data_IF_928422718855
#
_entry.id   IF_928422718855
#
_cell.length_a   1.000
_cell.length_b   1.000
_cell.length_c   1.000
_cell.angle_alpha   90.00
_cell.angle_beta   90.00
_cell.angle_gamma   90.00
#
_symmetry.space_group_name_H-M   'P 1'
#
loop_
_entity.id
_entity.type
_entity.pdbx_description
1 polymer ?
#
# COMPACT_ATOMS: atom_id res chain seq x y z
N UNK A 1 -41.48 0.77 51.22
CA UNK A 1 -41.14 0.57 52.76
C UNK A 1 -40.11 -0.64 53.48
N UNK A 2 -39.13 0.19 54.07
CA UNK A 2 -37.99 -0.53 54.61
C UNK A 2 -36.78 -1.19 53.89
N UNK A 3 -35.56 -0.34 53.78
CA UNK A 3 -34.77 0.39 54.49
C UNK A 3 -33.95 -1.44 55.44
N UNK A 4 -32.54 -1.27 54.84
CA UNK A 4 -31.46 -1.26 55.70
C UNK A 4 -30.49 -2.11 55.63
N UNK A 5 -29.04 -1.24 54.78
CA UNK A 5 -27.89 -1.14 55.77
C UNK A 5 -26.98 -2.62 56.24
N UNK A 6 -25.77 -2.37 56.09
CA UNK A 6 -24.44 -2.50 56.74
C UNK A 6 -23.57 -3.38 55.91
N UNK A 7 -22.44 -2.37 55.85
CA UNK A 7 -21.09 -2.22 56.52
C UNK A 7 -20.45 -3.17 57.15
N UNK A 8 -19.14 -2.69 57.47
CA UNK A 8 -17.92 -3.05 57.65
C UNK A 8 -17.26 -4.38 57.07
N UNK A 9 -15.48 -4.25 56.85
CA UNK A 9 -14.67 -3.35 57.84
C UNK A 9 -13.41 -3.98 57.53
N UNK A 10 -12.70 -3.40 56.96
CA UNK A 10 -11.25 -3.37 57.79
C UNK A 10 -10.37 -4.75 57.82
N UNK A 11 -9.39 -4.57 57.30
CA UNK A 11 -7.86 -3.60 56.96
C UNK A 11 -6.50 -4.65 57.23
N UNK A 12 -5.59 -3.81 57.49
CA UNK A 12 -4.42 -4.38 58.18
C UNK A 12 -3.42 -4.96 57.13
N UNK A 13 -2.49 -4.14 57.13
CA UNK A 13 -1.12 -3.77 57.07
C UNK A 13 0.30 -4.31 56.93
N UNK A 14 1.03 -4.68 55.89
CA UNK A 14 2.38 -3.72 56.32
C UNK A 14 3.31 -5.00 56.62
N UNK A 15 4.01 -5.20 55.79
CA UNK A 15 5.75 -5.15 56.11
C UNK A 15 6.58 -5.00 55.09
N UNK A 16 7.49 -4.15 55.46
CA UNK A 16 9.06 -3.83 54.64
C UNK A 16 9.69 -4.56 55.37
N UNK A 17 10.57 -5.13 54.12
CA UNK A 17 11.82 -6.00 54.57
C UNK A 17 12.99 -5.26 53.74
N UNK A 18 13.70 -4.23 54.69
CA UNK A 18 15.15 -3.67 53.75
C UNK A 18 16.18 -4.60 53.45
N UNK A 19 16.43 -5.32 52.50
CA UNK A 19 18.09 -5.38 52.61
C UNK A 19 19.18 -5.05 51.98
N UNK A 20 19.60 -4.48 52.61
CA UNK A 20 21.14 -3.57 51.75
C UNK A 20 22.14 -5.14 51.96
N UNK A 21 22.75 -4.69 50.81
CA UNK A 21 23.92 -6.14 50.70
C UNK A 21 24.81 -5.79 49.60
N UNK A 22 26.15 -5.01 49.93
CA UNK A 22 27.10 -4.63 49.41
C UNK A 22 27.73 -5.41 48.47
N UNK A 23 28.26 -4.45 47.32
CA UNK A 23 29.67 -4.79 46.46
C UNK A 23 30.94 -4.98 47.67
N UNK A 24 31.29 -6.00 46.25
CA UNK A 24 33.10 -5.25 46.59
C UNK A 24 33.72 -5.05 44.95
N UNK A 25 34.25 -4.12 44.53
CA UNK A 25 35.27 -3.75 43.86
C UNK A 25 36.58 -4.72 43.88
N UNK A 26 37.31 -4.75 42.96
CA UNK A 26 38.94 -5.24 42.98
C UNK A 26 38.64 -6.30 41.36
N UNK A 27 40.07 -6.04 40.94
CA UNK A 27 40.85 -5.33 40.38
C UNK A 27 42.03 -5.12 39.15
N UNK A 28 42.72 -4.27 38.76
CA UNK A 28 43.21 -4.21 37.85
C UNK A 28 44.43 -5.19 37.37
N UNK A 29 44.74 -5.65 36.01
CA UNK A 29 45.88 -6.40 35.55
C UNK A 29 45.75 -5.42 34.00
N UNK A 30 47.01 -4.42 34.71
CA UNK A 30 48.14 -4.03 33.65
C UNK A 30 48.50 -5.35 33.27
N UNK A 31 48.72 -5.40 31.49
CA UNK A 31 50.52 -5.43 31.03
C UNK A 31 50.64 -4.70 30.08
N UNK A 32 51.76 -3.93 29.74
CA UNK A 32 52.19 -3.54 28.71
C UNK A 32 53.64 -4.60 27.84
N UNK A 33 53.46 -4.30 26.86
CA UNK A 33 54.53 -4.74 26.11
C UNK A 33 54.74 -4.16 24.59
N UNK A 34 55.56 -2.97 24.60
CA UNK A 34 56.55 -2.27 24.16
C UNK A 34 56.88 -2.83 22.89
N UNK A 35 56.59 -1.41 21.90
CA UNK A 35 57.74 -1.14 21.09
C UNK A 35 58.60 -2.11 20.32
N UNK A 36 58.43 -2.04 18.90
CA UNK A 36 59.80 -1.82 18.10
C UNK A 36 59.50 -1.44 16.70
N UNK A 37 60.03 0.02 16.20
CA UNK A 37 60.59 0.31 15.66
C UNK A 37 61.42 -0.28 14.41
N UNK A 38 60.80 -0.69 13.49
CA UNK A 38 62.26 -0.58 12.29
C UNK A 38 62.46 0.19 11.18
N UNK A 39 63.01 1.30 11.16
CA UNK A 39 63.80 2.50 10.37
C UNK A 39 64.84 1.43 9.48
N UNK A 40 64.05 1.33 8.37
CA UNK A 40 65.45 0.72 7.42
C UNK A 40 65.39 1.52 5.84
N UNK A 41 66.81 2.30 5.63
CA UNK A 41 67.45 3.49 5.11
C UNK A 41 67.31 3.40 3.44
N UNK A 42 66.76 4.78 3.07
CA UNK A 42 67.72 4.39 1.41
C UNK A 42 68.39 3.49 0.91
N UNK A 43 67.96 3.17 0.04
CA UNK A 43 68.81 3.59 -1.63
C UNK A 43 68.31 3.53 -2.51
N UNK A 44 68.88 4.56 -3.20
CA UNK A 44 69.10 5.20 -4.26
C UNK A 44 69.79 4.66 -5.36
N UNK A 45 69.15 4.51 -6.71
CA UNK A 45 69.98 4.11 -8.06
C UNK A 45 69.19 4.30 -9.02
N UNK A 46 69.68 5.51 -10.30
CA UNK A 46 69.12 6.05 -11.03
C UNK A 46 69.18 5.38 -12.45
N UNK A 47 68.29 5.13 -12.78
CA UNK A 47 68.43 5.14 -13.87
C UNK A 47 67.10 6.07 -15.08
N UNK A 48 67.71 6.58 -15.98
CA UNK A 48 66.96 7.42 -16.97
C UNK A 48 66.58 6.69 -18.41
N UNK A 49 64.92 6.46 -18.32
CA UNK A 49 64.42 5.77 -19.46
C UNK A 49 63.48 6.97 -20.25
N UNK A 50 64.03 7.66 -20.93
CA UNK A 50 63.02 8.30 -21.68
C UNK A 50 62.00 7.92 -22.53
N UNK A 51 61.03 8.01 -22.46
CA UNK A 51 59.85 7.72 -22.66
C UNK A 51 59.31 8.77 -23.68
N UNK A 52 59.36 8.14 -25.09
CA UNK A 52 58.89 8.64 -25.72
C UNK A 52 57.14 8.81 -25.47
N UNK A 53 56.94 9.78 -25.20
CA UNK A 53 55.44 10.14 -25.06
C UNK A 53 54.75 10.53 -26.58
N UNK A 54 53.95 9.20 -27.36
CA UNK A 54 53.34 9.28 -28.55
C UNK A 54 51.94 10.12 -28.36
N UNK A 55 51.55 11.50 -28.71
CA UNK A 55 50.39 11.86 -28.48
C UNK A 55 48.89 10.76 -28.62
N UNK A 56 48.18 10.79 -27.29
CA UNK A 56 47.19 9.87 -27.38
C UNK A 56 46.08 10.63 -28.52
N UNK A 57 46.11 9.79 -29.25
CA UNK A 57 45.13 10.57 -30.90
C UNK A 57 43.54 10.53 -29.80
N UNK A 58 42.91 11.52 -29.84
CA UNK A 58 41.18 11.70 -29.51
C UNK A 58 39.97 10.61 -30.16
N UNK A 59 40.34 9.55 -29.19
CA UNK A 59 39.59 8.66 -29.53
C UNK A 59 37.70 9.28 -29.53
N UNK A 60 37.33 9.51 -30.65
CA UNK A 60 36.25 10.39 -31.29
C UNK A 60 34.79 9.48 -30.74
N UNK A 61 34.30 9.66 -29.50
CA UNK A 61 33.26 8.94 -28.52
C UNK A 61 32.31 8.77 -29.50
N UNK A 62 31.70 8.05 -30.04
CA UNK A 62 30.51 7.67 -30.94
C UNK A 62 29.61 7.94 -30.03
N UNK A 63 28.87 9.32 -29.84
CA UNK A 63 27.67 9.63 -29.85
C UNK A 63 26.74 9.10 -29.65
N UNK A 64 26.06 7.55 -29.17
CA UNK A 64 25.12 6.54 -29.91
C UNK A 64 24.17 7.50 -29.34
N UNK A 65 23.48 8.62 -30.59
CA UNK A 65 22.12 8.87 -30.53
C UNK A 65 20.86 8.01 -30.19
N UNK A 66 20.63 7.92 -28.51
CA UNK A 66 19.86 6.83 -28.56
C UNK A 66 18.38 7.82 -28.65
N UNK A 67 17.87 7.03 -30.06
CA UNK A 67 16.74 7.89 -30.50
C UNK A 67 15.69 7.26 -29.69
N UNK A 68 15.34 8.02 -29.20
CA UNK A 68 13.91 7.25 -28.26
C UNK A 68 12.86 6.83 -28.95
N UNK A 69 12.81 6.00 -28.68
CA UNK A 69 11.38 5.13 -29.06
C UNK A 69 10.19 6.25 -29.70
N UNK A 70 9.44 6.02 -30.84
CA UNK A 70 8.41 6.77 -31.34
C UNK A 70 7.44 6.41 -29.90
N UNK A 71 6.83 7.82 -29.22
CA UNK A 71 5.75 7.52 -28.42
C UNK A 71 4.56 6.69 -28.99
N UNK A 72 4.53 5.60 -28.17
CA UNK A 72 3.23 4.63 -28.85
C UNK A 72 1.79 5.47 -28.96
N UNK A 73 1.26 4.95 -29.59
CA UNK A 73 -0.61 5.20 -29.16
C UNK A 73 -0.96 4.86 -28.22
N UNK A 74 -1.71 5.85 -28.04
CA UNK A 74 -2.73 5.88 -26.85
C UNK A 74 -3.87 5.71 -26.64
N UNK A 75 -4.76 5.59 -28.08
CA UNK A 75 -5.44 5.29 -29.02
C UNK A 75 -5.24 4.46 -30.13
N UNK A 76 -6.51 3.21 -29.91
CA UNK A 76 -6.29 2.52 -31.41
C UNK A 76 -7.19 2.79 -32.58
N UNK A 77 -7.22 2.17 -33.44
CA UNK A 77 -8.41 2.68 -34.69
C UNK A 77 -9.59 3.10 -34.29
N UNK A 78 -10.21 2.69 -33.49
CA UNK A 78 -11.97 2.70 -33.36
C UNK A 78 -11.59 3.97 -32.12
N UNK A 79 -10.33 4.44 -31.72
CA UNK A 79 -10.49 5.61 -30.94
C UNK A 79 -10.53 5.07 -29.10
N UNK A 80 -10.62 3.60 -29.21
CA UNK A 80 -10.55 2.99 -27.41
C UNK A 80 -9.06 3.22 -27.07
N UNK A 81 -9.16 3.55 -25.33
CA UNK A 81 -7.72 3.54 -25.16
C UNK A 81 -7.06 2.45 -24.84
N UNK A 82 -5.89 2.50 -25.52
CA UNK A 82 -4.62 1.32 -25.03
C UNK A 82 -4.21 1.44 -24.29
N UNK A 83 -5.25 -0.02 -23.22
CA UNK A 83 -4.62 0.19 -21.34
C UNK A 83 -3.32 -1.07 -21.79
N UNK A 84 -2.74 -1.28 -20.89
CA UNK A 84 -1.26 -2.24 -20.49
C UNK A 84 -1.61 -2.59 -19.28
N UNK A 85 -2.28 -2.44 -18.48
CA UNK A 85 -3.13 -3.51 -17.47
C UNK A 85 -3.77 -4.69 -18.27
N UNK A 86 -3.36 -6.01 -17.82
CA UNK A 86 -3.59 -7.20 -18.02
C UNK A 86 -5.19 -7.57 -18.22
N UNK A 87 -5.92 -7.30 -17.08
CA UNK A 87 -7.44 -7.13 -16.85
C UNK A 87 -7.64 -6.28 -16.35
N UNK A 88 -8.93 -5.26 -16.30
CA UNK A 88 -9.48 -4.15 -16.52
C UNK A 88 -10.85 -4.58 -16.25
N UNK A 89 -11.53 -3.09 -15.76
CA UNK A 89 -12.89 -2.82 -15.76
C UNK A 89 -13.29 -1.52 -15.52
N UNK A 90 -13.97 -0.76 -16.30
CA UNK A 90 -14.67 0.70 -15.82
C UNK A 90 -15.99 0.80 -16.02
N UNK A 91 -16.78 1.32 -15.31
CA UNK A 91 -17.62 0.69 -15.15
C UNK A 91 -18.26 2.65 -14.59
N UNK A 92 -19.54 2.90 -15.24
CA UNK A 92 -20.69 3.88 -14.36
C UNK A 92 -21.05 3.19 -13.52
N UNK A 93 -20.91 3.68 -11.94
CA UNK A 93 -21.30 3.47 -11.02
C UNK A 93 -23.05 3.89 -10.65
N UNK A 94 -23.57 4.96 -11.06
CA UNK A 94 -25.13 4.81 -11.59
C UNK A 94 -25.71 4.16 -12.00
N UNK A 95 -24.97 3.60 -13.58
CA UNK A 95 -26.04 3.17 -14.37
C UNK A 95 -25.75 1.77 -14.34
N UNK A 96 -24.26 1.50 -13.73
CA UNK A 96 -24.01 -0.33 -13.84
C UNK A 96 -23.28 -0.80 -14.84
N UNK A 97 -23.65 0.51 -16.13
CA UNK A 97 -22.98 0.07 -17.38
C UNK A 97 -21.55 0.00 -17.27
N UNK A 98 -20.90 -1.40 -17.89
CA UNK A 98 -19.46 -1.57 -18.32
C UNK A 98 -18.98 -0.17 -19.89
N UNK A 99 -17.99 0.29 -19.40
CA UNK A 99 -17.85 1.27 -20.47
C UNK A 99 -16.47 0.82 -21.35
N UNK A 100 -15.19 0.00 -20.06
CA UNK A 100 -14.26 -0.53 -20.68
C UNK A 100 -14.18 -1.64 -20.00
N UNK A 101 -14.14 -3.04 -20.95
CA UNK A 101 -13.46 -4.19 -19.60
C UNK A 101 -12.00 -5.30 -21.00
N UNK A 102 -11.47 -5.34 -20.28
CA UNK A 102 -10.84 -6.38 -20.62
C UNK A 102 -9.83 -7.70 -19.38
N UNK A 103 -10.59 -9.31 -19.85
CA UNK A 103 -10.13 -10.41 -18.98
C UNK A 103 -10.69 -9.75 -17.64
N UNK A 104 -12.33 -8.92 -17.71
CA UNK A 104 -13.05 -9.02 -16.31
C UNK A 104 -13.19 -9.55 -15.47
N UNK A 105 -13.32 -11.17 -15.74
CA UNK A 105 -13.94 -12.54 -14.81
C UNK A 105 -12.32 -12.95 -14.67
N UNK A 106 -11.03 -12.72 -15.18
CA UNK A 106 -9.56 -13.61 -14.65
C UNK A 106 -9.17 -13.57 -12.92
N UNK A 107 -9.26 -14.24 -12.21
CA UNK A 107 -8.87 -14.10 -10.83
C UNK A 107 -7.69 -14.46 -11.07
N UNK A 108 -6.71 -13.05 -10.04
CA UNK A 108 -5.87 -12.87 -10.06
C UNK A 108 -5.61 -12.29 -8.74
N UNK A 109 -4.36 -12.33 -8.08
CA UNK A 109 -3.55 -12.04 -6.81
C UNK A 109 -3.94 -10.39 -6.67
N UNK A 110 -4.41 -9.95 -5.97
CA UNK A 110 -4.94 -8.25 -5.99
C UNK A 110 -3.78 -7.26 -4.57
N UNK A 111 -2.92 -8.07 -4.29
CA UNK A 111 -2.03 -7.36 -3.09
C UNK A 111 -2.72 -6.37 -2.09
N UNK A 112 -2.49 -5.63 -1.93
CA UNK A 112 -3.09 -4.82 -0.69
C UNK A 112 -4.31 -3.74 -1.31
N UNK A 113 -4.73 -4.38 -2.52
CA UNK A 113 -6.43 -3.72 -2.59
C UNK A 113 -7.49 -4.62 -1.37
N UNK A 114 -6.31 -5.96 -0.92
CA UNK A 114 -6.90 -6.40 0.29
C UNK A 114 -7.43 -5.36 1.36
N UNK A 115 -6.42 -4.39 1.82
CA UNK A 115 -7.30 -3.70 2.75
C UNK A 115 -8.61 -2.92 2.54
N UNK A 116 -9.23 -2.82 1.27
CA UNK A 116 -10.50 -2.22 1.66
C UNK A 116 -11.31 -3.41 2.21
N UNK A 117 -11.43 -4.26 1.75
CA UNK A 117 -11.76 -5.35 2.19
C UNK A 117 -11.51 -5.59 4.16
N UNK A 118 -10.46 -5.28 4.66
CA UNK A 118 -9.94 -5.45 6.01
C UNK A 118 -10.47 -4.11 6.63
N UNK A 119 -10.38 -2.73 6.10
CA UNK A 119 -10.88 -1.73 6.23
C UNK A 119 -12.69 -1.55 6.52
N UNK A 120 -13.33 -2.28 6.25
CA UNK A 120 -14.69 -2.84 5.96
C UNK A 120 -15.14 -3.52 6.92
N UNK A 121 -14.56 -5.11 7.74
CA UNK A 121 -14.43 -5.43 8.75
C UNK A 121 -14.14 -5.07 10.05
N UNK A 122 -13.12 -3.88 9.94
CA UNK A 122 -12.92 -3.24 11.13
C UNK A 122 -14.02 -1.94 11.62
N UNK A 123 -14.63 -1.68 10.53
CA UNK A 123 -15.62 -0.85 10.84
C UNK A 123 -16.65 -1.34 11.17
N UNK A 124 -16.83 -2.72 10.72
CA UNK A 124 -18.34 -3.21 10.95
C UNK A 124 -17.86 -4.17 12.61
N UNK A 125 -17.21 -3.64 12.64
CA UNK A 125 -16.87 -4.55 14.66
C UNK A 125 -16.91 -3.42 14.97
N UNK A 126 -17.55 -2.21 14.65
CA UNK A 126 -17.47 -0.80 16.00
C UNK A 126 -16.96 -0.96 16.97
N UNK A 127 -15.60 -1.71 16.96
CA UNK A 127 -14.64 -1.20 18.40
C UNK A 127 -14.69 0.26 18.34
N UNK A 128 -14.01 0.44 19.24
CA UNK A 128 -13.43 1.89 19.73
C UNK A 128 -12.43 2.38 18.81
N UNK A 129 -12.85 3.61 17.60
CA UNK A 129 -11.29 3.87 16.99
C UNK A 129 -10.43 4.48 17.83
N UNK A 130 -10.68 4.96 19.06
CA UNK A 130 -9.71 5.66 19.97
C UNK A 130 -8.82 4.73 20.51
N UNK A 131 -9.28 3.78 20.57
CA UNK A 131 -8.39 2.06 21.57
C UNK A 131 -6.77 2.48 20.36
N UNK A 132 -5.96 2.00 21.86
CA UNK A 132 -4.53 2.03 21.40
C UNK A 132 -4.62 0.66 20.86
N UNK A 133 -3.56 0.13 19.78
CA UNK A 133 -3.02 -0.89 18.96
C UNK A 133 -1.72 -1.07 19.18
N UNK A 134 -1.01 -1.85 19.48
CA UNK A 134 0.37 -1.90 19.48
C UNK A 134 0.76 -2.83 18.31
N UNK A 135 1.97 -2.22 17.39
CA UNK A 135 2.66 -2.99 16.48
C UNK A 135 3.32 -4.13 17.72
N UNK A 136 3.34 -5.28 17.34
CA UNK A 136 4.06 -6.47 17.41
C UNK A 136 5.01 -7.34 16.55
N UNK A 137 5.43 -8.27 16.75
CA UNK A 137 6.48 -9.52 16.40
C UNK A 137 6.04 -9.93 15.14
N UNK A 138 4.75 -10.40 15.45
CA UNK A 138 3.42 -10.84 15.12
C UNK A 138 2.74 -10.09 13.58
N UNK A 139 3.08 -8.74 13.74
CA UNK A 139 2.42 -7.65 12.63
C UNK A 139 4.13 -8.02 11.28
N UNK A 140 5.27 -7.97 11.98
CA UNK A 140 6.65 -8.50 10.87
C UNK A 140 6.14 -9.13 9.61
N UNK A 141 6.34 -8.64 8.57
CA UNK A 141 6.65 -9.41 7.30
C UNK A 141 7.71 -10.19 6.92
N UNK A 142 7.62 -11.80 7.65
CA UNK A 142 8.66 -12.70 7.28
C UNK A 142 8.15 -13.27 5.95
N UNK A 143 7.46 -13.25 5.29
CA UNK A 143 7.04 -13.92 3.95
C UNK A 143 7.89 -12.70 2.52
N UNK A 144 7.98 -11.50 2.82
CA UNK A 144 8.39 -10.70 1.77
C UNK A 144 9.29 -9.76 1.94
N UNK A 145 9.73 -9.75 3.53
CA UNK A 145 10.50 -8.67 3.72
C UNK A 145 10.10 -7.39 3.81
N UNK A 146 9.01 -7.25 3.41
CA UNK A 146 8.32 -5.55 2.83
C UNK A 146 8.77 -4.35 4.39
N UNK A 147 9.34 -3.88 4.04
CA UNK A 147 9.74 -2.26 4.91
C UNK A 147 8.11 -1.48 5.46
N UNK A 148 8.10 -1.11 6.48
CA UNK A 148 7.35 -0.47 7.44
C UNK A 148 8.32 0.58 8.16
N UNK A 149 7.57 1.89 8.53
CA UNK A 149 7.89 2.94 8.76
C UNK A 149 6.96 2.38 10.70
N UNK A 150 6.24 1.57 10.99
CA UNK A 150 5.75 1.39 12.46
C UNK A 150 6.94 0.77 12.58
N UNK A 151 7.80 0.52 13.48
CA UNK A 151 8.77 -0.55 14.13
C UNK A 151 7.85 -0.96 15.27
N UNK A 152 8.13 -2.31 15.76
CA UNK A 152 7.63 -2.95 16.47
C UNK A 152 7.66 -2.28 18.11
N UNK A 153 6.35 -2.41 18.61
CA UNK A 153 6.13 -1.74 19.87
C UNK A 153 5.91 -0.30 19.67
N UNK A 154 5.40 0.14 18.74
CA UNK A 154 4.73 1.78 17.75
C UNK A 154 3.19 1.01 18.78
N UNK A 155 2.60 2.61 19.48
CA UNK A 155 1.34 1.97 19.57
C UNK A 155 1.09 3.41 19.08
N UNK A 156 -0.46 2.99 18.35
CA UNK A 156 -0.87 4.35 17.49
C UNK A 156 -2.77 3.79 17.65
N UNK A 157 -3.64 4.74 17.68
CA UNK A 157 -5.24 4.92 17.44
C UNK A 157 -5.51 3.09 16.42
N UNK A 158 -6.62 2.82 16.65
CA UNK A 158 -7.21 2.01 16.05
C UNK A 158 -7.65 2.91 14.76
N UNK A 159 -8.38 4.15 14.59
CA UNK A 159 -8.03 5.14 13.47
C UNK A 159 -6.93 5.20 12.69
N UNK A 160 -5.52 5.89 13.67
CA UNK A 160 -4.58 5.88 12.86
C UNK A 160 -3.98 4.97 11.97
N UNK A 161 -4.10 3.67 12.42
CA UNK A 161 -3.47 2.50 11.90
C UNK A 161 -4.51 1.84 10.69
N UNK A 162 -5.79 2.43 10.51
CA UNK A 162 -6.98 2.09 9.72
C UNK A 162 -6.10 3.55 8.37
N UNK A 163 -6.21 4.31 8.88
CA UNK A 163 -5.67 5.22 7.79
C UNK A 163 -4.51 5.37 6.92
N UNK A 164 -3.08 4.71 7.64
CA UNK A 164 -2.13 4.16 7.73
C UNK A 164 -2.47 3.46 6.40
N UNK A 165 -2.92 2.36 7.00
CA UNK A 165 -3.08 0.78 6.26
C UNK A 165 -3.95 1.25 4.95
N UNK A 166 -5.21 1.99 4.42
CA UNK A 166 -5.32 2.97 3.66
C UNK A 166 -4.87 4.02 2.53
N UNK A 167 -4.26 4.59 3.20
CA UNK A 167 -3.39 5.76 2.64
C UNK A 167 -2.28 5.15 2.11
N UNK A 168 -1.11 4.89 3.22
CA UNK A 168 0.56 4.76 2.94
C UNK A 168 0.52 2.73 2.32
N UNK A 169 -0.67 2.17 2.81
CA UNK A 169 -0.69 1.12 2.66
C UNK A 169 0.12 0.30 3.68
N UNK A 170 0.62 0.59 4.65
CA UNK A 170 1.20 -0.04 5.49
C UNK A 170 0.98 -1.12 6.51
N UNK A 171 1.85 -2.58 5.95
CA UNK A 171 1.22 -3.87 6.41
C UNK A 171 1.28 -3.63 7.75
N UNK A 172 1.85 -3.44 8.73
CA UNK A 172 2.15 -3.74 9.92
C UNK A 172 0.81 -3.28 10.73
N UNK A 173 0.34 -2.02 10.12
CA UNK A 173 -1.01 -1.25 10.83
C UNK A 173 -2.05 -2.41 10.17
N UNK A 174 -2.03 -2.65 9.31
CA UNK A 174 -3.28 -3.86 8.54
C UNK A 174 -3.29 -5.24 9.59
N UNK A 175 -2.25 -5.79 9.77
CA UNK A 175 -1.84 -6.65 10.50
C UNK A 175 -2.18 -6.85 11.86
N UNK A 176 -1.97 -5.24 12.68
CA UNK A 176 -2.50 -5.00 13.93
C UNK A 176 -3.57 -4.87 14.52
N UNK A 177 -4.55 -4.42 13.02
CA UNK A 177 -5.95 -4.13 13.18
C UNK A 177 -6.75 -5.76 12.85
N UNK A 178 -6.11 -6.69 12.10
CA UNK A 178 -6.54 -7.87 12.35
C UNK A 178 -6.27 -8.82 13.43
N UNK A 179 -5.28 -8.04 13.77
CA UNK A 179 -4.51 -9.30 15.15
C UNK A 179 -5.73 -8.50 16.70
N UNK A 180 -5.56 -7.70 16.60
CA UNK A 180 -7.02 -6.51 17.73
C UNK A 180 -8.52 -6.86 16.87
N UNK A 181 -8.86 -7.81 16.44
CA UNK A 181 -10.28 -8.20 16.11
C UNK A 181 -11.04 -8.87 17.04
N UNK A 182 -12.08 -8.80 17.60
CA UNK A 182 -12.10 -10.05 18.62
C UNK A 182 -12.42 -11.32 17.96
N UNK A 183 -11.32 -12.64 18.34
CA UNK A 183 -10.88 -13.88 17.96
C UNK A 183 -10.21 -13.85 17.38
N UNK A 184 -8.95 -12.37 16.63
CA UNK A 184 -7.88 -12.77 16.31
C UNK A 184 -8.29 -12.81 15.13
N UNK A 185 -6.74 -12.74 14.06
CA UNK A 185 -6.25 -13.06 13.25
C UNK A 185 -7.15 -13.65 12.29
N UNK A 186 -7.54 -15.05 12.98
CA UNK A 186 -8.21 -16.13 12.37
C UNK A 186 -9.62 -15.62 12.16
N UNK A 187 -10.79 -15.18 13.00
CA UNK A 187 -11.36 -14.60 13.13
C UNK A 187 -11.71 -13.49 12.51
N UNK A 188 -10.64 -12.70 12.16
CA UNK A 188 -10.71 -11.95 11.13
C UNK A 188 -10.86 -12.40 9.80
N UNK A 189 -10.18 -12.97 9.73
CA UNK A 189 -9.72 -13.71 7.70
C UNK A 189 -11.22 -14.48 7.58
N UNK A 190 -11.80 -14.83 8.96
CA UNK A 190 -13.33 -15.30 8.42
C UNK A 190 -14.64 -14.39 8.40
N UNK A 191 -14.32 -12.97 9.22
CA UNK A 191 -15.08 -12.04 8.48
C UNK A 191 -14.70 -11.32 7.42
N UNK A 192 -14.00 -11.20 6.93
CA UNK A 192 -13.70 -11.02 5.80
C UNK A 192 -14.20 -11.71 4.38
N UNK A 193 -13.81 -13.36 4.65
CA UNK A 193 -14.48 -14.02 3.64
C UNK A 193 -16.14 -14.07 3.69
N UNK A 194 -16.59 -14.12 5.05
CA UNK A 194 -18.49 -13.73 5.18
C UNK A 194 -18.63 -12.30 4.87
N UNK A 195 -17.85 -11.33 4.69
CA UNK A 195 -17.79 -9.97 3.90
C UNK A 195 -18.49 -9.82 2.58
N UNK A 196 -16.97 -10.97 1.60
CA UNK A 196 -17.04 -11.07 0.20
C UNK A 196 -18.12 -11.82 0.10
N UNK A 197 -18.62 -12.63 0.33
CA UNK A 197 -19.77 -13.30 0.19
C UNK A 197 -21.23 -12.83 0.48
N UNK A 198 -21.20 -11.69 1.41
CA UNK A 198 -22.63 -11.14 1.47
C UNK A 198 -22.29 -9.86 0.72
N UNK A 199 -21.33 -9.40 0.03
CA UNK A 199 -21.60 -9.09 -1.29
C UNK A 199 -21.59 -9.16 -2.75
N UNK A 200 -21.67 -10.39 -2.90
CA UNK A 200 -21.45 -11.43 -3.81
C UNK A 200 -20.43 -11.67 -4.95
N UNK A 201 -18.88 -11.26 -3.84
CA UNK A 201 -18.20 -11.47 -4.64
C UNK A 201 -17.31 -13.05 -4.45
N UNK A 202 -18.02 -13.36 -5.69
CA UNK A 202 -17.97 -15.07 -6.04
C UNK A 202 -16.51 -15.24 -6.27
N UNK A 203 -15.42 -14.90 -6.87
CA UNK A 203 -14.50 -14.92 -7.36
C UNK A 203 -12.87 -14.43 -6.10
N UNK A 204 -13.78 -14.16 -5.02
CA UNK A 204 -13.09 -13.29 -4.22
C UNK A 204 -12.22 -13.74 -3.10
N UNK A 205 -10.93 -14.46 -2.51
CA UNK A 205 -10.66 -15.26 -1.38
C UNK A 205 -9.38 -14.47 -0.88
N UNK A 206 -9.42 -14.11 0.70
CA UNK A 206 -8.58 -13.60 1.53
C UNK A 206 -8.30 -14.67 2.39
N UNK A 207 -6.92 -14.65 2.68
CA UNK A 207 -5.78 -15.46 3.64
C UNK A 207 -5.24 -15.00 4.40
N UNK A 208 -5.23 -13.46 4.55
CA UNK A 208 -4.58 -12.48 5.37
C UNK A 208 -5.19 -11.00 5.16
N UNK A 209 -4.73 -10.32 6.02
CA UNK A 209 -5.58 -8.62 6.07
C UNK A 209 -4.54 -7.97 5.32
N UNK A 210 -3.13 -7.90 4.95
CA UNK A 210 -2.59 -7.16 4.43
C UNK A 210 -2.38 -7.29 2.33
N UNK A 211 -2.53 -8.44 2.10
CA UNK A 211 -2.66 -8.72 1.01
C UNK A 211 -1.10 -9.10 0.03
N UNK A 212 -0.34 -9.70 1.02
CA UNK A 212 0.95 -10.46 1.37
C UNK A 212 1.34 -11.54 0.54
N UNK A 213 -0.27 -12.07 1.02
CA UNK A 213 -0.39 -13.53 0.46
C UNK A 213 -0.97 -13.51 -0.69
N UNK A 214 -0.25 -14.21 -1.94
CA UNK A 214 -0.79 -14.09 -3.40
C UNK A 214 -2.09 -15.00 -3.18
N UNK A 215 -2.35 -15.84 -2.49
CA UNK A 215 -3.95 -16.30 -2.33
C UNK A 215 -4.83 -15.72 -1.91
N UNK A 216 -4.73 -14.06 -1.84
CA UNK A 216 -5.93 -12.77 -1.64
C UNK A 216 -5.85 -12.60 -3.37
N UNK A 217 -6.72 -13.25 -3.87
CA UNK A 217 -7.57 -13.17 -5.40
C UNK A 217 -8.83 -12.41 -5.70
N UNK A 218 -9.08 -12.22 -6.54
CA UNK A 218 -10.20 -11.27 -6.79
C UNK A 218 -10.27 -11.31 -8.39
N UNK A 219 -11.54 -10.80 -9.08
CA UNK A 219 -11.47 -10.29 -10.61
C UNK A 219 -11.88 -9.06 -10.35
N UNK A 220 -11.87 -8.13 -11.78
CA UNK A 220 -11.96 -6.89 -11.43
C UNK A 220 -13.46 -6.88 -11.69
N UNK A 221 -14.21 -7.76 -11.85
CA UNK A 221 -15.75 -7.68 -11.21
C UNK A 221 -16.29 -7.59 -10.47
N UNK A 222 -15.52 -8.56 -9.51
CA UNK A 222 -15.67 -8.92 -8.41
C UNK A 222 -15.22 -7.43 -6.98
N UNK A 223 -14.27 -6.41 -7.60
CA UNK A 223 -13.41 -5.59 -6.92
C UNK A 223 -14.49 -4.54 -7.40
N UNK A 224 -15.16 -4.32 -8.81
CA UNK A 224 -16.01 -3.62 -8.94
C UNK A 224 -17.15 -3.01 -7.64
N UNK A 225 -17.39 -3.97 -7.37
CA UNK A 225 -18.53 -4.32 -6.08
C UNK A 225 -17.94 -3.93 -4.98
N UNK A 226 -16.70 -4.61 -4.27
CA UNK A 226 -15.91 -4.22 -3.38
C UNK A 226 -15.54 -2.93 -2.96
N UNK A 227 -15.02 -1.90 -4.22
CA UNK A 227 -14.97 -0.83 -4.24
C UNK A 227 -16.42 -0.14 -4.69
N UNK A 228 -17.26 -0.35 -4.93
CA UNK A 228 -18.92 0.30 -4.73
C UNK A 228 -19.41 0.16 -3.00
N UNK A 229 -19.41 -0.86 -2.61
CA UNK A 229 -19.68 -1.19 -1.25
C UNK A 229 -18.62 -0.10 -0.52
N UNK A 230 -17.63 -0.22 -0.55
CA UNK A 230 -16.22 0.65 0.39
C UNK A 230 -16.88 1.88 0.39
N UNK A 231 -17.20 2.31 -1.07
CA UNK A 231 -17.59 3.99 -1.36
C UNK A 231 -18.51 4.54 -0.11
N UNK A 232 -19.48 3.23 0.29
CA UNK A 232 -20.34 3.26 1.61
C UNK A 232 -19.70 4.07 2.57
N UNK A 233 -18.48 3.89 3.45
CA UNK A 233 -17.90 4.16 4.67
C UNK A 233 -17.45 5.26 4.61
N UNK A 234 -17.85 6.25 5.35
CA UNK A 234 -17.17 7.59 5.21
C UNK A 234 -15.46 7.52 5.42
N UNK A 235 -15.05 6.97 6.63
CA UNK A 235 -14.08 6.89 6.86
C UNK A 235 -12.81 6.36 5.79
N UNK A 236 -13.52 5.16 5.24
CA UNK A 236 -12.97 4.91 3.80
C UNK A 236 -12.58 5.62 2.85
N UNK A 237 -13.68 6.45 2.46
CA UNK A 237 -13.37 7.61 1.56
C UNK A 237 -12.41 8.67 2.25
N UNK A 238 -12.05 8.96 3.37
CA UNK A 238 -11.53 9.89 3.70
C UNK A 238 -10.11 9.40 4.01
N UNK A 239 -9.91 8.56 4.12
CA UNK A 239 -8.82 7.72 4.80
C UNK A 239 -7.74 7.48 3.57
N UNK A 240 -8.89 6.61 2.42
CA UNK A 240 -8.04 6.54 1.55
C UNK A 240 -7.48 7.40 0.21
N UNK A 241 -8.42 8.98 0.35
CA UNK A 241 -7.85 10.04 -0.36
C UNK A 241 -7.31 10.79 0.17
N UNK A 242 -7.06 10.66 1.33
CA UNK A 242 -5.97 11.70 2.13
C UNK A 242 -4.79 11.55 1.85
N UNK A 243 -3.66 13.08 0.97
CA UNK A 243 -2.33 12.99 0.40
C UNK A 243 -1.72 12.87 1.38
N UNK A 244 -1.75 13.03 2.23
CA UNK A 244 -0.74 13.03 3.11
C UNK A 244 -1.24 12.90 4.95
N UNK A 245 -0.13 12.67 5.58
CA UNK A 245 -0.71 12.64 6.81
C UNK A 245 0.86 12.53 8.21
N UNK A 246 0.55 13.54 9.02
CA UNK A 246 1.57 13.17 9.70
C UNK A 246 1.03 12.66 11.27
N UNK A 247 1.63 12.02 11.69
CA UNK A 247 1.28 11.19 12.94
C UNK A 247 2.79 10.69 13.64
N UNK A 248 1.83 10.74 15.44
CA UNK A 248 3.65 10.39 16.29
C UNK A 248 3.97 9.12 16.39
N UNK A 249 4.55 8.29 15.65
CA UNK A 249 5.49 7.43 16.05
C UNK A 249 6.41 7.10 16.49
N UNK A 250 6.53 6.11 18.14
CA UNK A 250 7.30 6.42 19.41
C UNK A 250 8.09 7.73 19.48
N UNK A 251 7.20 8.27 19.77
CA UNK A 251 7.68 9.79 20.10
C UNK A 251 8.34 10.66 19.24
N UNK A 252 7.96 10.59 17.85
CA UNK A 252 8.34 10.86 16.77
C UNK A 252 7.38 11.67 15.83
N UNK A 253 7.34 12.76 15.23
CA UNK A 253 6.72 12.70 14.06
C UNK A 253 7.02 12.23 12.42
N UNK A 254 6.38 11.60 12.30
CA UNK A 254 6.44 10.65 10.90
C UNK A 254 5.46 11.36 9.62
N UNK A 255 5.50 11.80 8.67
CA UNK A 255 5.03 11.92 7.36
C UNK A 255 4.84 10.91 6.72
N UNK A 256 3.68 10.64 6.17
CA UNK A 256 3.25 9.68 5.12
C UNK A 256 2.28 10.07 4.17
N UNK A 257 2.51 9.86 3.25
CA UNK A 257 1.66 9.73 1.75
C UNK A 257 1.16 8.85 0.96
N UNK A 258 0.07 8.84 0.23
CA UNK A 258 -0.40 8.22 -0.58
C UNK A 258 -0.08 7.63 -1.11
N UNK A 259 -0.25 6.06 -1.39
CA UNK A 259 0.49 5.39 -2.40
C UNK A 259 0.05 5.60 -3.93
N UNK A 260 -1.22 6.44 -4.13
CA UNK A 260 -1.54 7.07 -5.56
C UNK A 260 -1.44 8.29 -5.58
N UNK A 261 -0.42 8.56 -6.34
CA UNK A 261 -0.13 9.77 -6.63
C UNK A 261 -1.55 10.91 -7.33
N UNK A 262 -2.78 10.43 -7.96
CA UNK A 262 -3.99 11.46 -8.03
C UNK A 262 -4.25 11.50 -7.43
N UNK A 263 -4.21 11.01 -6.09
CA UNK A 263 -4.97 11.70 -5.14
C UNK A 263 -4.39 13.31 -4.47
N UNK A 264 -3.42 13.66 -5.10
CA UNK A 264 -2.82 14.85 -4.52
C UNK A 264 -3.05 16.12 -5.98
N UNK A 265 -3.63 14.84 -6.74
CA UNK A 265 -3.71 15.82 -8.36
C UNK A 265 -5.26 16.86 -8.38
N UNK A 266 -4.92 18.04 -8.34
CA UNK A 266 -6.44 18.58 -8.24
C UNK A 266 -7.21 18.65 -9.36
N UNK A 267 -6.54 17.97 -10.60
CA UNK A 267 -7.80 16.95 -12.00
C UNK A 267 -8.36 16.26 -11.40
N UNK A 268 -8.01 15.50 -10.60
CA UNK A 268 -8.67 14.42 -9.84
C UNK A 268 -9.89 14.50 -9.15
N UNK A 269 -10.88 13.57 -8.94
CA UNK A 269 -12.02 14.00 -7.57
C UNK A 269 -12.07 12.01 -7.58
N UNK A 270 -11.27 12.24 -6.63
CA UNK A 270 -11.86 10.66 -6.14
C UNK A 270 -12.06 10.52 -4.63
N UNK A 271 -13.16 9.45 -4.91
CA UNK A 271 -14.06 8.98 -3.37
C UNK A 271 -13.06 8.11 -2.56
N UNK A 272 -12.29 6.86 -3.86
CA UNK A 272 -12.25 5.46 -2.83
C UNK A 272 -10.80 5.51 -3.70
N UNK A 273 -9.52 5.47 -3.08
CA UNK A 273 -8.44 4.88 -3.78
C UNK A 273 -7.72 3.96 -3.52
N UNK A 274 -7.37 2.45 -3.83
CA UNK A 274 -5.82 1.95 -3.16
C UNK A 274 -5.35 1.09 -3.85
N UNK A 275 -3.86 1.25 -4.10
CA UNK A 275 -2.95 0.45 -4.81
C UNK A 275 -2.75 -0.77 -4.62
N UNK A 276 -2.01 -1.56 -5.11
CA UNK A 276 -1.48 -2.94 -4.86
C UNK A 276 -0.06 -3.37 -5.59
N UNK A 277 0.81 -4.13 -5.14
CA UNK A 277 1.64 -4.64 -5.46
C UNK A 277 2.46 -5.82 -4.52
N UNK A 278 2.56 -6.68 -5.38
CA UNK A 278 3.64 -8.01 -5.12
C UNK A 278 4.01 -8.61 -6.33
N UNK A 279 4.90 -9.07 -6.47
CA UNK A 279 5.50 -9.76 -7.95
C UNK A 279 4.75 -10.76 -8.35
N UNK A 280 3.19 -11.32 -7.44
CA UNK A 280 2.99 -11.77 -8.59
C UNK A 280 1.17 -11.52 -9.25
N UNK A 281 1.07 -10.35 -8.62
CA UNK A 281 -0.27 -9.69 -8.89
C UNK A 281 0.57 -8.27 -10.44
N UNK A 282 1.32 -7.93 -9.88
CA UNK A 282 1.97 -7.02 -10.79
C UNK A 282 1.26 -5.79 -10.31
N UNK A 283 1.53 -4.54 -10.69
CA UNK A 283 0.82 -3.40 -9.94
C UNK A 283 -0.86 -3.35 -10.23
N UNK A 284 -1.27 -3.02 -9.61
CA UNK A 284 -2.94 -2.71 -9.19
C UNK A 284 -3.34 -1.75 -9.04
N UNK A 285 -4.17 -0.90 -9.02
CA UNK A 285 -5.03 0.19 -9.07
C UNK A 285 -6.67 -0.30 -8.92
N UNK A 286 -7.13 0.32 -7.77
CA UNK A 286 -8.70 0.62 -7.93
C UNK A 286 -8.77 1.95 -7.70
N UNK A 287 -9.89 2.57 -8.27
CA UNK A 287 -10.79 4.09 -7.84
C UNK A 287 -12.18 4.12 -7.45
N UNK A 288 -12.67 4.51 -7.31
CA UNK A 288 -13.58 5.43 -7.29
C UNK A 288 -13.57 6.96 -7.83
N UNK A 289 -13.78 7.22 -8.90
CA UNK A 289 -13.51 9.21 -9.14
C UNK A 289 -14.63 9.70 -10.14
N UNK A 290 -14.73 10.31 -9.98
CA UNK A 290 -15.79 11.64 -10.67
C UNK A 290 -15.35 12.44 -11.89
N UNK A 291 -15.70 11.57 -13.00
CA UNK A 291 -15.15 12.21 -14.45
C UNK A 291 -16.22 12.68 -14.80
N UNK A 292 -16.62 14.08 -15.13
CA UNK A 292 -17.38 15.09 -15.66
C UNK A 292 -18.94 15.23 -15.23
N UNK A 293 -18.55 14.88 -13.60
CA UNK A 293 -20.03 14.77 -12.44
C UNK A 293 -20.66 13.61 -12.44
N UNK A 294 -20.05 12.24 -13.27
CA UNK A 294 -20.12 10.44 -13.09
C UNK A 294 -19.70 10.17 -12.24
N UNK A 295 -19.82 9.22 -11.21
CA UNK A 295 -18.93 8.47 -10.94
C UNK A 295 -18.58 7.11 -11.10
N UNK A 296 -17.48 7.09 -11.64
CA UNK A 296 -16.74 5.37 -12.02
C UNK A 296 -16.03 4.73 -11.53
N UNK A 297 -16.08 3.44 -10.97
CA UNK A 297 -15.49 2.92 -10.93
C UNK A 297 -14.17 2.44 -11.70
N UNK A 298 -13.42 2.23 -11.47
CA UNK A 298 -11.79 2.25 -11.89
C UNK A 298 -11.57 0.87 -11.78
N UNK A 299 -11.21 -0.22 -12.16
CA UNK A 299 -10.09 -0.97 -12.43
C UNK A 299 -8.83 -1.84 -12.96
N UNK A 300 -7.56 -1.39 -12.24
CA UNK A 300 -6.69 -2.04 -13.38
C UNK A 300 -5.94 -2.92 -12.55
N UNK A 301 -5.44 -3.92 -13.31
CA UNK A 301 -4.95 -5.05 -12.67
C UNK A 301 -3.73 -6.14 -13.24
N UNK A 302 -2.88 -6.30 -12.44
CA UNK A 302 -1.47 -6.70 -13.35
C UNK A 302 -0.62 -6.04 -14.57
N UNK A 303 -0.95 -4.71 -14.10
CA UNK A 303 -0.01 -3.41 -14.92
C UNK A 303 1.49 -3.87 -15.12
N UNK A 304 2.20 -3.74 -15.78
CA UNK A 304 3.69 -4.03 -16.10
C UNK A 304 4.36 -2.17 -16.03
N UNK A 305 5.32 -2.47 -15.02
CA UNK A 305 6.19 -1.34 -14.89
C UNK A 305 5.50 -0.26 -13.95
N UNK A 306 6.15 0.60 -13.77
CA UNK A 306 5.92 1.55 -12.39
C UNK A 306 5.32 2.46 -12.34
N UNK A 307 5.19 3.11 -13.50
CA UNK A 307 3.67 4.41 -13.86
C UNK A 307 2.40 3.85 -14.85
N UNK A 308 2.65 2.74 -15.01
CA UNK A 308 1.66 2.22 -16.21
C UNK A 308 0.06 2.41 -15.41
N UNK A 309 -0.24 1.97 -14.33
CA UNK A 309 -1.73 1.79 -13.65
C UNK A 309 -2.15 3.30 -13.74
N UNK A 310 -0.90 4.35 -13.58
CA UNK A 310 -1.66 5.62 -13.61
C UNK A 310 -1.77 6.13 -14.48
N UNK A 311 -1.11 6.00 -15.64
CA UNK A 311 -0.94 6.39 -17.55
C UNK A 311 -2.53 5.86 -18.48
N UNK A 312 -2.64 4.63 -17.30
CA UNK A 312 -4.01 4.21 -18.09
C UNK A 312 -5.39 4.83 -17.55
N UNK A 313 -5.27 5.54 -15.89
CA UNK A 313 -6.63 5.88 -15.51
C UNK A 313 -6.22 7.49 -15.86
N UNK A 314 -5.35 7.93 -16.81
CA UNK A 314 -4.97 9.37 -17.85
C UNK A 314 -5.37 9.08 -18.86
N UNK A 315 -5.35 7.96 -19.33
CA UNK A 315 -5.75 6.98 -20.56
C UNK A 315 -7.21 6.99 -20.39
N UNK A 316 -7.72 6.61 -19.98
CA UNK A 316 -9.16 6.68 -19.32
C UNK A 316 -9.99 7.84 -19.48
N UNK A 317 -9.44 8.64 -18.48
CA UNK A 317 -9.93 9.88 -18.33
C UNK A 317 -9.75 10.83 -19.73
N UNK A 318 -9.11 11.00 -20.38
CA UNK A 318 -8.55 11.72 -21.61
C UNK A 318 -10.02 11.13 -22.82
N UNK A 319 -9.91 9.55 -22.94
CA UNK A 319 -10.94 9.09 -23.71
C UNK A 319 -12.66 9.15 -23.29
N UNK A 320 -12.90 9.60 -22.12
CA UNK A 320 -13.75 10.03 -21.66
C UNK A 320 -14.32 11.24 -21.88
N UNK A 321 -13.63 12.07 -21.81
CA UNK A 321 -13.24 13.62 -21.90
C UNK A 321 -13.74 13.34 -23.65
N UNK A 322 -13.00 13.30 -24.22
CA UNK A 322 -13.09 13.38 -25.82
C UNK A 322 -14.37 13.16 -26.48
N UNK A 323 -14.71 11.56 -26.06
CA UNK A 323 -15.71 10.95 -26.67
C UNK A 323 -17.41 11.90 -26.45
N UNK A 324 -17.22 12.81 -24.95
CA UNK A 324 -18.27 13.58 -24.76
C UNK A 324 -18.14 15.12 -25.78
N UNK A 325 -16.86 15.24 -25.94
CA UNK A 325 -16.74 16.41 -26.92
C UNK A 325 -17.23 16.48 -28.54
N UNK A 326 -17.33 14.84 -28.80
CA UNK A 326 -17.06 14.15 -30.26
C UNK A 326 -18.58 13.52 -31.00
N UNK A 327 -19.66 13.59 -30.16
CA UNK A 327 -20.44 12.44 -29.79
C UNK A 327 -21.84 13.43 -28.92
N UNK A 328 -21.77 14.03 -28.27
CA UNK A 328 -22.99 14.01 -27.34
C UNK A 328 -23.60 12.99 -26.17
N UNK A 329 -22.76 11.83 -26.39
CA UNK A 329 -23.41 10.92 -25.41
C UNK A 329 -22.04 9.96 -24.99
N UNK A 330 -22.25 9.13 -23.94
CA UNK A 330 -21.32 8.53 -23.66
C UNK A 330 -21.30 6.57 -24.75
N UNK A 331 -19.81 7.01 -24.99
CA UNK A 331 -19.34 5.25 -26.00
C UNK A 331 -20.38 3.90 -25.70
N UNK A 332 -21.19 3.78 -24.58
CA UNK A 332 -21.65 2.50 -24.39
C UNK A 332 -22.70 2.00 -25.35
N UNK A 333 -23.34 2.73 -26.15
CA UNK A 333 -23.65 2.70 -27.25
C UNK A 333 -23.11 1.93 -28.62
N UNK A 334 -22.07 1.69 -28.61
CA UNK A 334 -21.19 1.00 -29.43
C UNK A 334 -20.79 -0.12 -29.49
N UNK A 335 -20.63 -0.86 -28.16
CA UNK A 335 -20.54 -1.99 -27.48
C UNK A 335 -22.01 -3.10 -27.70
N UNK A 336 -22.77 -2.59 -27.63
CA UNK A 336 -24.02 -3.68 -27.91
C UNK A 336 -23.90 -3.70 -29.71
N UNK A 337 -24.37 -2.68 -30.77
CA UNK A 337 -24.15 -2.85 -31.86
C UNK A 337 -23.29 -3.63 -32.67
N UNK A 338 -22.31 -4.01 -31.84
CA UNK A 338 -21.31 -5.36 -32.45
C UNK A 338 -21.47 -6.62 -31.66
N UNK A 339 -22.54 -7.04 -30.72
CA UNK A 339 -22.79 -7.73 -30.54
C UNK A 339 -23.79 -9.15 -31.16
N UNK A 340 -24.45 -8.02 -31.92
CA UNK A 340 -25.66 -8.57 -32.48
C UNK A 340 -25.33 -8.57 -34.01
N UNK A 341 -24.20 -8.32 -34.59
CA UNK A 341 -23.63 -8.75 -36.18
C UNK A 341 -22.82 -10.08 -36.08
#
# INVERSE_FOLDING_TARGET
MKILNRMFGAGVLLSVALGLGALPAEAASRHHGSSRLVTKSKAKAPSARQHVRYPKGKRLALVKHHVAPAPEPEFDTDGDPILRSQAFLVQDQSTGTVLLEKNAGAVLPIASITKLMTAMVVLDAKQGMADLLEVSDSDVDYLRGSSSRLAVGSVLSREDMLRLALMSSENRAASALARHYPGGTNAFIEAMNRKSASLGLHETRFYDSTGLNAGNVSSARDLVQMVGAAAHYPLIREFSTSAEYLVEVGGRLRQFHNTNPLVANADWQIGVSKTGYIRESGKCLVMQAWLQSKPLIIVLLDSAGRYTRVADAARIKKWLEGALLTHGGPPALRLSARLSS
#
